data_IF_702844829131
#
_entry.id   IF_702844829131
#
_cell.length_a   1.000
_cell.length_b   1.000
_cell.length_c   1.000
_cell.angle_alpha   90.00
_cell.angle_beta   90.00
_cell.angle_gamma   90.00
#
_symmetry.space_group_name_H-M   'P 1'
#
loop_
_entity.id
_entity.type
_entity.pdbx_description
1 polymer ?
#
# COMPACT_ATOMS: atom_id res chain seq x y z
N UNK A 1 -2.50 12.28 -5.03
CA UNK A 1 -2.73 13.54 -4.08
C UNK A 1 -2.61 13.18 -2.58
N UNK A 2 -2.85 12.34 -2.07
CA UNK A 2 -3.09 11.80 -0.55
C UNK A 2 -4.01 12.08 -0.07
N UNK A 3 -5.00 12.31 -0.84
CA UNK A 3 -7.07 12.75 -0.26
C UNK A 3 -7.70 11.16 -0.21
N UNK A 4 -8.13 11.20 0.86
CA UNK A 4 -8.87 9.89 1.59
C UNK A 4 -10.00 9.94 1.04
N UNK A 5 -10.53 8.75 0.13
CA UNK A 5 -12.01 9.01 -0.43
C UNK A 5 -12.73 9.73 0.69
N UNK A 6 -13.44 9.55 2.17
CA UNK A 6 -14.10 10.10 2.83
C UNK A 6 -13.69 11.52 2.92
N UNK A 7 -12.71 11.85 2.74
CA UNK A 7 -12.56 13.64 2.76
C UNK A 7 -13.04 14.15 1.42
N UNK A 8 -12.78 13.57 0.10
CA UNK A 8 -12.81 13.68 -1.31
C UNK A 8 -14.55 14.22 -1.23
N UNK A 9 -15.26 12.94 -0.34
CA UNK A 9 -16.38 12.67 -0.52
C UNK A 9 -17.55 14.10 0.61
N UNK A 10 -16.59 14.06 1.83
CA UNK A 10 -17.03 15.12 2.89
C UNK A 10 -16.97 16.75 1.82
N UNK A 11 -15.93 16.86 1.20
CA UNK A 11 -15.59 18.08 0.63
C UNK A 11 -16.86 18.32 -0.63
N UNK A 12 -16.94 17.29 -1.02
CA UNK A 12 -17.91 17.55 -2.28
C UNK A 12 -19.55 17.65 -1.68
N UNK A 13 -19.76 17.34 -0.67
CA UNK A 13 -21.03 17.08 0.33
C UNK A 13 -21.27 18.67 0.34
N UNK A 14 -20.12 18.84 1.02
CA UNK A 14 -19.81 21.16 1.64
C UNK A 14 -20.01 21.41 0.58
N UNK A 15 -20.01 21.57 -0.34
CA UNK A 15 -20.43 21.92 -1.84
C UNK A 15 -21.93 22.33 -2.48
N UNK A 16 -22.41 23.16 -2.29
CA UNK A 16 -24.12 23.39 -2.74
C UNK A 16 -23.94 23.23 -4.19
N UNK A 17 -23.18 23.11 -5.18
CA UNK A 17 -23.51 23.00 -6.09
C UNK A 17 -22.98 21.45 -7.20
N UNK A 18 -22.74 20.54 -6.45
CA UNK A 18 -22.74 19.17 -6.32
C UNK A 18 -23.55 18.33 -5.60
N UNK A 19 -24.07 17.73 -6.80
CA UNK A 19 -25.19 17.29 -6.36
C UNK A 19 -25.29 15.69 -6.15
N UNK A 20 -24.03 15.34 -6.64
CA UNK A 20 -23.28 13.56 -6.72
C UNK A 20 -22.16 13.95 -6.80
N UNK A 21 -21.77 12.98 -5.95
CA UNK A 21 -19.96 12.18 -5.89
C UNK A 21 -19.79 10.83 -6.17
N UNK A 22 -18.65 10.67 -6.70
CA UNK A 22 -18.41 8.92 -6.29
C UNK A 22 -16.92 8.55 -6.70
N UNK A 23 -16.45 7.36 -6.97
CA UNK A 23 -15.41 6.92 -6.98
C UNK A 23 -15.26 6.27 -8.13
N UNK A 24 -14.19 6.50 -9.01
CA UNK A 24 -13.82 5.98 -10.27
C UNK A 24 -12.77 5.75 -10.62
N UNK A 25 -12.33 4.55 -11.14
CA UNK A 25 -11.06 3.81 -11.73
C UNK A 25 -9.98 3.40 -10.20
N UNK A 26 -9.15 2.75 -11.02
CA UNK A 26 -7.67 2.86 -9.31
C UNK A 26 -7.70 1.70 -9.16
N UNK A 27 -8.68 1.02 -8.75
CA UNK A 27 -9.11 -0.47 -8.28
C UNK A 27 -10.14 -0.98 -8.90
N UNK A 28 -9.83 -2.87 -8.43
CA UNK A 28 -11.34 -3.10 -9.00
C UNK A 28 -12.35 -3.27 -7.60
N UNK A 29 -13.73 -4.12 -8.57
CA UNK A 29 -15.22 -4.02 -7.52
C UNK A 29 -14.48 -4.67 -6.14
N UNK A 30 -13.72 -5.44 -5.37
CA UNK A 30 -13.62 -5.89 -4.24
C UNK A 30 -13.11 -5.06 -3.46
N UNK A 31 -11.86 -4.28 -3.53
CA UNK A 31 -11.25 -2.71 -3.22
C UNK A 31 -12.37 -1.87 -2.72
N UNK A 32 -13.05 -1.45 -4.09
CA UNK A 32 -13.86 -0.50 -4.24
C UNK A 32 -14.91 -0.68 -3.07
N UNK A 33 -15.41 -2.01 -2.70
CA UNK A 33 -16.54 -2.47 -2.26
C UNK A 33 -16.00 -1.98 -0.28
N UNK A 34 -14.39 -2.20 0.00
CA UNK A 34 -13.65 -1.55 1.11
C UNK A 34 -13.40 -0.56 1.34
N UNK A 35 -13.29 0.46 0.21
CA UNK A 35 -13.29 1.59 0.55
C UNK A 35 -14.37 2.57 0.51
N UNK A 36 -15.90 2.08 0.39
CA UNK A 36 -17.50 2.63 0.58
C UNK A 36 -17.53 2.51 1.51
N UNK A 37 -17.18 1.24 2.51
CA UNK A 37 -18.23 0.65 3.74
C UNK A 37 -17.31 1.70 4.95
N UNK A 38 -16.22 2.69 4.46
CA UNK A 38 -15.71 3.94 5.51
C UNK A 38 -16.76 5.30 4.96
N UNK A 39 -17.71 5.19 4.39
CA UNK A 39 -17.93 6.39 3.87
C UNK A 39 -19.60 6.48 3.98
N UNK A 40 -20.18 7.78 4.82
CA UNK A 40 -20.93 7.45 5.18
C UNK A 40 -21.47 8.94 4.10
N UNK A 41 -22.43 9.00 3.41
CA UNK A 41 -22.74 10.21 2.72
C UNK A 41 -23.98 10.75 3.06
N UNK A 42 -24.30 11.70 2.67
CA UNK A 42 -25.50 12.58 3.45
C UNK A 42 -26.66 12.25 2.44
N UNK A 43 -28.20 11.51 2.96
CA UNK A 43 -29.14 11.51 1.95
C UNK A 43 -29.34 12.05 0.66
N UNK A 44 -28.82 13.12 0.89
CA UNK A 44 -29.36 14.59 -0.25
C UNK A 44 -27.96 14.15 -1.32
N UNK A 45 -26.77 13.46 -1.07
CA UNK A 45 -26.15 13.46 -2.35
C UNK A 45 -26.12 11.85 -2.89
N UNK A 46 -26.05 12.01 -4.06
CA UNK A 46 -25.72 10.34 -4.95
C UNK A 46 -24.56 10.36 -4.97
N UNK A 47 -24.30 8.72 -4.43
CA UNK A 47 -23.07 8.56 -4.56
C UNK A 47 -22.78 7.46 -5.84
N UNK A 48 -22.19 7.70 -6.83
CA UNK A 48 -21.62 6.50 -8.00
C UNK A 48 -20.01 6.19 -7.68
N UNK A 49 -20.09 4.70 -8.37
CA UNK A 49 -19.06 3.50 -8.62
C UNK A 49 -18.92 3.33 -9.91
N UNK A 50 -17.09 3.58 -10.25
CA UNK A 50 -16.83 2.77 -11.36
C UNK A 50 -15.91 2.31 -11.42
N UNK A 51 -15.89 0.88 -10.55
CA UNK A 51 -14.85 0.60 -10.84
C UNK A 51 -13.61 -0.54 -12.00
N UNK A 52 -12.36 -0.94 -12.12
CA UNK A 52 -12.12 -1.56 -12.73
C UNK A 52 -12.17 -2.98 -13.01
N UNK A 53 -12.45 -3.41 -14.51
CA UNK A 53 -13.05 -5.16 -14.32
C UNK A 53 -11.76 -5.79 -13.28
N UNK A 54 -10.60 -5.41 -13.01
CA UNK A 54 -9.86 -5.77 -12.09
C UNK A 54 -8.91 -4.96 -12.53
N UNK A 55 -7.68 -6.04 -11.96
CA UNK A 55 -5.68 -5.47 -11.68
C UNK A 55 -5.57 -5.69 -13.44
N UNK A 56 -4.81 -4.50 -13.59
CA UNK A 56 -4.27 -4.53 -15.06
C UNK A 56 -3.16 -5.81 -15.12
N UNK A 57 -2.89 -6.40 -16.10
CA UNK A 57 -1.75 -7.22 -16.17
C UNK A 57 -1.12 -6.85 -17.68
N UNK A 58 0.23 -7.12 -17.96
CA UNK A 58 0.71 -6.84 -19.53
C UNK A 58 0.94 -7.84 -19.87
N UNK A 59 0.41 -8.35 -20.95
CA UNK A 59 0.18 -9.82 -21.41
C UNK A 59 1.42 -8.81 -23.11
N UNK A 60 1.97 -9.44 -23.41
CA UNK A 60 2.73 -9.09 -24.81
C UNK A 60 3.16 -7.52 -25.19
N UNK A 61 3.33 -6.86 -23.97
CA UNK A 61 3.68 -5.25 -24.25
C UNK A 61 2.01 -4.65 -24.45
N UNK A 62 0.53 -5.60 -23.98
CA UNK A 62 -0.13 -4.71 -23.80
C UNK A 62 -0.83 -4.85 -22.47
N UNK A 63 -1.73 -4.12 -22.36
CA UNK A 63 -2.64 -3.83 -21.15
C UNK A 63 -4.16 -4.52 -21.27
N UNK A 64 -3.92 -5.94 -20.17
CA UNK A 64 -5.19 -6.80 -20.42
C UNK A 64 -5.60 -6.45 -18.66
N UNK A 65 -7.14 -6.74 -19.10
CA UNK A 65 -7.29 -7.29 -17.66
C UNK A 65 -7.68 -8.61 -17.75
N UNK A 66 -8.02 -9.06 -16.14
CA UNK A 66 -8.68 -10.21 -16.42
C UNK A 66 -9.97 -10.13 -16.61
N UNK A 67 -10.62 -11.03 -17.62
CA UNK A 67 -11.65 -11.09 -18.12
C UNK A 67 -12.93 -12.30 -16.33
N UNK A 68 -13.80 -11.72 -15.83
CA UNK A 68 -14.51 -11.98 -14.91
C UNK A 68 -15.65 -10.98 -14.55
N UNK A 69 -16.51 -11.05 -15.21
CA UNK A 69 -18.00 -10.35 -15.50
C UNK A 69 -19.28 -10.93 -14.21
N UNK A 70 -19.18 -12.24 -13.90
CA UNK A 70 -19.78 -12.82 -13.24
C UNK A 70 -19.30 -11.96 -11.57
N UNK A 71 -18.22 -12.52 -11.52
CA UNK A 71 -17.30 -12.00 -10.13
C UNK A 71 -17.66 -10.50 -10.11
N UNK A 72 -17.81 -9.84 -11.10
CA UNK A 72 -17.48 -7.81 -11.50
C UNK A 72 -19.19 -7.74 -10.60
N UNK A 73 -20.29 -8.33 -11.51
CA UNK A 73 -21.72 -7.99 -11.47
C UNK A 73 -22.18 -8.49 -9.69
N UNK A 74 -21.36 -9.44 -9.07
CA UNK A 74 -21.45 -9.91 -7.23
C UNK A 74 -21.12 -8.57 -6.56
N UNK A 75 -20.09 -8.49 -6.96
CA UNK A 75 -19.41 -7.42 -6.24
C UNK A 75 -20.09 -5.84 -6.02
N UNK A 76 -20.38 -5.48 -7.54
CA UNK A 76 -21.26 -4.24 -7.77
C UNK A 76 -22.86 -4.57 -7.17
N UNK A 77 -23.03 -6.04 -6.82
CA UNK A 77 -24.44 -6.12 -6.12
C UNK A 77 -24.34 -5.86 -4.75
N UNK A 78 -23.38 -6.37 -4.16
CA UNK A 78 -22.81 -5.93 -2.92
C UNK A 78 -22.87 -4.59 -2.17
N UNK A 79 -22.53 -3.67 -3.62
CA UNK A 79 -22.16 -2.72 -3.37
C UNK A 79 -23.50 -1.58 -3.68
N UNK A 80 -24.29 -2.02 -4.43
CA UNK A 80 -25.35 -1.62 -4.47
C UNK A 80 -26.50 -1.45 -2.63
N UNK A 81 -26.28 -2.71 -2.07
CA UNK A 81 -26.43 -2.73 -0.76
C UNK A 81 -26.23 -1.47 0.21
N UNK A 82 -25.16 -0.96 -0.03
CA UNK A 82 -24.51 -0.07 0.99
C UNK A 82 -25.26 1.61 0.59
N UNK A 83 -26.36 1.35 -0.47
CA UNK A 83 -26.85 2.58 -0.31
C UNK A 83 -26.40 3.38 -2.08
N UNK A 84 -25.38 2.88 -2.78
CA UNK A 84 -25.19 3.54 -4.14
C UNK A 84 -26.12 3.43 -4.75
N UNK A 85 -26.70 4.33 -5.59
CA UNK A 85 -27.47 4.11 -6.86
C UNK A 85 -27.17 4.64 -8.26
N UNK A 86 -25.43 4.61 -8.31
CA UNK A 86 -25.20 4.67 -9.75
C UNK A 86 -24.26 4.08 -9.77
N UNK A 87 -24.25 2.69 -10.80
CA UNK A 87 -23.30 2.44 -11.10
C UNK A 87 -22.75 2.02 -13.13
N UNK A 88 -21.58 1.52 -12.69
CA UNK A 88 -20.85 1.10 -14.19
C UNK A 88 -19.30 0.67 -13.64
N UNK A 89 -18.45 0.77 -14.69
CA UNK A 89 -17.68 0.22 -14.89
C UNK A 89 -16.52 0.97 -15.43
N UNK A 90 -15.02 1.22 -15.76
CA UNK A 90 -13.95 2.01 -15.88
C UNK A 90 -13.05 1.05 -16.81
N UNK A 91 -11.66 0.91 -16.56
CA UNK A 91 -10.37 0.24 -16.89
C UNK A 91 -10.83 -1.12 -17.69
N UNK A 92 -10.90 -1.94 -18.10
CA UNK A 92 -11.35 -3.28 -19.05
C UNK A 92 -12.80 -3.77 -18.64
N UNK A 93 -13.54 -3.26 -18.73
CA UNK A 93 -15.13 -3.20 -18.56
C UNK A 93 -15.42 -3.42 -19.98
N UNK A 94 -16.47 -4.28 -20.42
CA UNK A 94 -16.97 -4.12 -21.54
C UNK A 94 -18.52 -4.20 -21.32
N UNK A 95 -19.37 -3.96 -22.71
CA UNK A 95 -20.97 -3.83 -22.28
C UNK A 95 -21.16 -5.16 -21.58
N UNK A 96 -20.75 -6.50 -21.41
CA UNK A 96 -21.18 -7.85 -21.12
C UNK A 96 -21.34 -7.40 -19.48
N UNK A 97 -20.38 -6.83 -19.21
CA UNK A 97 -20.38 -6.41 -17.72
C UNK A 97 -21.45 -5.57 -17.15
N UNK A 98 -22.12 -4.72 -17.78
CA UNK A 98 -22.83 -3.74 -17.67
C UNK A 98 -23.86 -4.69 -17.60
N UNK A 99 -24.18 -5.43 -19.11
CA UNK A 99 -25.41 -6.35 -19.18
C UNK A 99 -25.43 -7.45 -18.16
N UNK A 100 -24.58 -8.13 -16.87
CA UNK A 100 -24.50 -8.71 -15.97
C UNK A 100 -24.93 -7.66 -14.62
N UNK A 101 -24.17 -6.56 -14.73
CA UNK A 101 -24.87 -5.57 -13.54
C UNK A 101 -25.96 -5.40 -13.25
N UNK A 102 -27.12 -4.98 -14.72
CA UNK A 102 -27.96 -4.59 -14.71
C UNK A 102 -28.82 -5.80 -15.05
N UNK A 103 -28.55 -7.59 -14.88
CA UNK A 103 -29.35 -8.29 -14.96
C UNK A 103 -29.00 -8.65 -13.13
N UNK A 104 -28.59 -8.40 -12.49
CA UNK A 104 -28.48 -8.60 -11.10
C UNK A 104 -28.93 -7.63 -10.11
N UNK A 105 -28.88 -6.41 -10.45
CA UNK A 105 -29.47 -5.20 -9.84
C UNK A 105 -30.97 -4.98 -9.80
N UNK A 106 -32.58 -5.16 -9.22
CA UNK A 106 -33.10 -4.74 -9.56
C UNK A 106 -33.45 -3.00 -9.19
N UNK A 107 -34.13 -2.36 -10.28
CA UNK A 107 -34.13 -0.91 -10.62
C UNK A 107 -35.49 -0.45 -9.11
N UNK A 108 -36.24 -1.56 -8.18
CA UNK A 108 -36.51 -1.08 -7.27
C UNK A 108 -35.60 -1.76 -5.97
N UNK A 109 -34.74 -1.70 -6.29
CA UNK A 109 -33.43 -2.09 -4.75
C UNK A 109 -33.88 -0.84 -4.02
N UNK A 110 -34.58 -1.14 -2.33
CA UNK A 110 -34.56 -0.16 -1.57
C UNK A 110 -32.47 0.70 -1.12
N UNK A 111 -32.56 1.42 -1.57
CA UNK A 111 -31.83 2.67 -1.12
C UNK A 111 -31.57 2.38 0.24
N UNK A 112 -30.48 1.04 0.62
CA UNK A 112 -31.14 1.22 2.36
C UNK A 112 -30.51 2.15 3.04
N UNK A 113 -30.76 2.45 3.78
CA UNK A 113 -30.57 2.99 5.46
C UNK A 113 -28.80 2.27 5.29
N UNK A 114 -27.48 3.31 5.21
CA UNK A 114 -26.50 2.90 5.41
C UNK A 114 -26.05 2.58 6.66
N UNK A 115 -26.13 1.39 6.99
CA UNK A 115 -25.36 0.64 7.98
C UNK A 115 -23.81 1.79 7.99
N UNK A 116 -23.84 2.66 9.15
CA UNK A 116 -22.41 2.92 9.83
C UNK A 116 -22.09 2.11 10.94
N UNK A 117 -20.93 0.87 9.70
CA UNK A 117 -20.30 0.37 10.72
C UNK A 117 -19.15 1.37 11.65
N UNK A 118 -19.51 1.08 12.62
CA UNK A 118 -18.34 1.56 13.73
C UNK A 118 -17.19 2.16 13.64
N UNK A 119 -16.58 3.00 13.19
CA UNK A 119 -15.10 3.33 12.86
C UNK A 119 -14.20 2.17 13.69
N UNK A 120 -13.33 1.21 13.43
CA UNK A 120 -13.01 0.50 13.99
C UNK A 120 -11.89 1.72 14.00
N UNK A 121 -11.94 2.17 15.39
CA UNK A 121 -10.55 3.08 15.52
C UNK A 121 -9.27 2.52 15.73
N UNK A 122 -8.77 1.96 14.27
CA UNK A 122 -7.25 1.59 14.53
C UNK A 122 -6.70 2.58 15.31
N UNK A 123 -6.18 2.81 16.84
CA UNK A 123 -5.69 3.42 17.20
C UNK A 123 -4.52 3.91 16.47
N UNK A 124 -4.19 4.91 15.72
CA UNK A 124 -2.94 5.12 15.06
C UNK A 124 -1.95 6.24 16.25
N UNK A 125 -2.17 5.25 17.69
CA UNK A 125 -0.77 5.52 18.22
C UNK A 125 0.09 5.37 17.47
N UNK A 126 0.90 5.72 16.69
CA UNK A 126 2.37 6.12 16.21
C UNK A 126 3.14 6.13 17.51
N UNK A 127 3.35 4.85 17.40
CA UNK A 127 4.50 4.98 18.43
C UNK A 127 5.78 6.05 18.37
N UNK A 128 5.74 7.06 19.07
CA UNK A 128 6.40 8.13 19.40
C UNK A 128 7.76 8.03 19.14
N UNK A 129 8.11 6.94 19.33
CA UNK A 129 9.77 6.62 18.94
C UNK A 129 10.04 5.51 18.36
N UNK A 130 9.38 4.95 18.01
CA UNK A 130 9.57 3.45 17.28
C UNK A 130 10.40 2.21 18.25
N UNK A 131 11.50 1.40 17.59
CA UNK A 131 11.98 0.87 18.35
C UNK A 131 13.17 1.85 19.35
N UNK A 132 13.28 2.87 19.20
CA UNK A 132 13.49 3.86 20.54
C UNK A 132 13.19 3.62 21.86
N UNK A 133 11.85 3.45 21.83
CA UNK A 133 11.14 4.06 22.89
C UNK A 133 11.67 3.82 24.33
N UNK A 134 12.39 2.23 24.32
CA UNK A 134 12.93 1.75 25.01
C UNK A 134 13.90 2.32 26.02
N UNK A 135 14.95 3.04 24.71
CA UNK A 135 16.32 3.65 25.42
C UNK A 135 15.70 5.11 25.45
N UNK A 136 14.52 5.83 25.50
CA UNK A 136 13.98 7.22 25.33
C UNK A 136 13.78 6.80 26.80
N UNK A 137 12.99 6.19 27.57
CA UNK A 137 12.20 5.62 28.30
C UNK A 137 13.60 5.25 29.35
N UNK A 138 14.36 4.47 29.30
CA UNK A 138 15.80 4.40 30.07
C UNK A 138 16.82 4.44 29.04
N UNK A 139 17.49 5.58 29.77
CA UNK A 139 18.82 5.84 28.86
C UNK A 139 20.02 4.94 28.98
N UNK A 140 20.21 4.23 29.81
CA UNK A 140 20.99 2.93 29.91
C UNK A 140 21.01 1.19 29.55
N UNK A 141 19.41 1.01 28.63
CA UNK A 141 18.83 0.30 27.96
C UNK A 141 20.13 0.42 26.43
N UNK A 142 20.67 -0.65 26.00
CA UNK A 142 21.21 -1.11 25.06
C UNK A 142 19.98 -1.25 24.21
N UNK A 143 20.22 -0.76 23.30
CA UNK A 143 19.10 -1.49 21.76
C UNK A 143 19.89 -2.33 21.28
N UNK A 144 19.44 -3.82 20.99
CA UNK A 144 19.79 -4.61 20.28
C UNK A 144 18.75 -5.06 18.84
N UNK A 145 19.58 -4.73 17.94
CA UNK A 145 19.24 -4.47 16.75
C UNK A 145 19.57 -6.09 15.73
N UNK A 146 18.91 -6.98 15.50
CA UNK A 146 19.08 -8.12 14.43
C UNK A 146 18.62 -8.07 13.57
N UNK A 147 19.57 -8.23 12.20
CA UNK A 147 19.53 -8.69 11.14
C UNK A 147 19.09 -9.81 10.79
N UNK A 148 17.90 -9.88 10.14
CA UNK A 148 17.59 -10.93 8.97
C UNK A 148 17.32 -10.97 7.89
N UNK A 149 18.55 -11.93 6.95
CA UNK A 149 18.29 -11.79 5.60
C UNK A 149 17.32 -12.82 4.42
N UNK A 150 16.82 -11.78 3.88
CA UNK A 150 15.75 -11.89 3.14
C UNK A 150 15.91 -13.10 2.26
N UNK A 151 15.27 -14.10 2.00
CA UNK A 151 15.73 -15.32 1.78
C UNK A 151 15.75 -15.51 -0.41
N UNK A 152 16.71 -16.48 -0.72
CA UNK A 152 16.62 -16.22 -1.98
C UNK A 152 15.45 -17.00 -3.06
N UNK A 153 14.71 -17.77 -2.68
CA UNK A 153 13.70 -18.62 -2.83
C UNK A 153 11.89 -17.87 -2.45
N UNK A 154 11.22 -18.60 -2.87
CA UNK A 154 10.04 -18.30 -2.30
C UNK A 154 9.17 -19.03 -0.93
N UNK A 155 10.25 -19.17 -0.47
CA UNK A 155 10.30 -19.60 0.89
C UNK A 155 11.11 -19.04 2.08
N UNK A 156 10.30 -19.01 2.98
CA UNK A 156 10.33 -17.94 4.04
C UNK A 156 10.25 -18.42 5.17
N UNK A 157 9.62 -19.85 5.63
CA UNK A 157 9.00 -20.59 6.82
C UNK A 157 10.72 -20.36 8.04
N UNK A 158 11.64 -20.82 7.33
CA UNK A 158 12.72 -20.30 8.28
C UNK A 158 12.91 -18.68 8.70
N UNK A 159 12.81 -17.85 8.19
CA UNK A 159 12.81 -16.29 8.21
C UNK A 159 11.70 -15.73 9.61
N UNK A 160 10.77 -16.44 9.23
CA UNK A 160 9.30 -16.58 10.28
C UNK A 160 9.74 -17.33 11.95
N UNK A 161 10.46 -18.11 11.62
CA UNK A 161 10.73 -19.01 12.70
C UNK A 161 11.60 -18.20 13.34
N UNK A 162 12.97 -17.76 12.81
CA UNK A 162 13.76 -16.92 13.38
C UNK A 162 12.98 -15.33 14.03
N UNK A 163 12.39 -15.11 13.33
CA UNK A 163 11.92 -13.59 13.81
C UNK A 163 10.77 -13.56 15.09
N UNK A 164 9.74 -14.86 15.63
CA UNK A 164 9.43 -15.70 16.21
C UNK A 164 10.42 -15.98 17.63
N UNK A 165 11.54 -16.30 17.28
CA UNK A 165 11.94 -16.66 18.16
C UNK A 165 12.49 -15.25 18.90
N UNK A 166 12.86 -14.35 17.76
CA UNK A 166 13.67 -12.74 18.09
C UNK A 166 12.40 -11.81 19.01
N UNK A 167 11.22 -12.54 18.55
CA UNK A 167 10.12 -11.70 19.41
C UNK A 167 10.13 -12.31 20.90
N UNK A 168 10.00 -13.41 21.30
CA UNK A 168 10.46 -13.73 22.34
C UNK A 168 11.75 -13.05 22.76
N UNK A 169 12.56 -13.15 22.33
CA UNK A 169 13.57 -12.80 23.06
C UNK A 169 13.72 -11.32 23.19
N UNK A 170 12.72 -10.79 22.91
CA UNK A 170 12.67 -9.31 22.88
C UNK A 170 13.27 -8.31 22.40
N UNK A 171 13.90 -8.45 21.02
CA UNK A 171 14.70 -7.62 20.33
C UNK A 171 14.25 -5.98 19.94
N UNK A 172 14.88 -5.18 19.82
CA UNK A 172 14.77 -4.07 19.78
C UNK A 172 13.98 -3.31 18.37
N UNK A 173 14.39 -4.33 17.31
CA UNK A 173 14.40 -3.64 16.17
C UNK A 173 15.09 -5.32 15.13
N UNK A 174 14.63 -6.06 14.69
CA UNK A 174 14.77 -6.34 13.17
C UNK A 174 14.77 -5.57 11.99
N UNK A 175 16.49 -6.08 11.37
CA UNK A 175 16.69 -5.62 10.11
C UNK A 175 16.55 -6.08 9.00
N UNK A 176 16.80 -5.65 7.69
CA UNK A 176 16.48 -6.27 6.57
C UNK A 176 17.18 -6.06 5.44
N UNK A 177 18.62 -6.77 4.92
CA UNK A 177 19.55 -6.07 4.17
C UNK A 177 18.82 -6.25 2.61
N UNK A 178 18.88 -4.92 2.04
CA UNK A 178 18.57 -4.93 0.36
C UNK A 178 19.53 -5.75 -0.41
N UNK A 179 19.54 -6.80 -0.71
CA UNK A 179 19.92 -7.95 -1.79
C UNK A 179 21.67 -7.60 -1.85
N UNK A 180 22.25 -7.68 -0.19
CA UNK A 180 23.10 -7.44 -0.22
C UNK A 180 24.44 -8.51 -1.10
N UNK A 181 25.47 -8.14 -0.73
CA UNK A 181 26.32 -8.42 -1.63
C UNK A 181 26.19 -7.91 -3.23
N UNK A 182 25.12 -7.18 -3.74
CA UNK A 182 24.52 -6.81 -5.20
C UNK A 182 24.36 -8.68 -5.53
N UNK A 183 23.64 -9.34 -4.94
CA UNK A 183 22.54 -10.58 -5.10
C UNK A 183 21.37 -10.11 -4.89
N UNK A 184 19.83 -10.99 -5.97
CA UNK A 184 19.00 -11.10 -5.53
C UNK A 184 18.59 -11.61 -4.28
N UNK A 185 17.81 -11.15 -3.70
CA UNK A 185 17.04 -11.54 -2.63
C UNK A 185 15.53 -11.14 -2.47
N UNK A 186 14.63 -11.72 -1.67
CA UNK A 186 13.44 -10.82 -1.46
C UNK A 186 13.23 -9.68 -1.08
N UNK A 187 12.72 -8.73 -1.61
CA UNK A 187 12.77 -7.39 -1.34
C UNK A 187 12.43 -6.96 0.37
N UNK A 188 13.38 -6.37 0.83
CA UNK A 188 13.28 -6.09 1.97
C UNK A 188 12.45 -5.44 2.62
N UNK A 189 11.70 -4.55 1.97
CA UNK A 189 10.63 -3.80 2.68
C UNK A 189 9.36 -4.70 2.82
N UNK A 190 9.13 -6.04 1.83
CA UNK A 190 8.03 -6.61 2.14
C UNK A 190 8.58 -7.47 3.27
N UNK A 191 9.48 -7.96 3.13
CA UNK A 191 9.81 -8.58 3.86
C UNK A 191 9.39 -8.29 5.39
N UNK A 192 10.31 -7.13 5.41
CA UNK A 192 10.00 -6.33 6.69
C UNK A 192 8.47 -6.22 7.16
N UNK A 193 7.83 -5.91 6.09
CA UNK A 193 6.00 -5.84 6.38
C UNK A 193 5.21 -6.86 6.59
N UNK A 194 5.83 -8.26 6.06
CA UNK A 194 5.12 -9.55 6.33
C UNK A 194 5.67 -9.48 7.53
N UNK A 195 6.83 -9.88 8.22
CA UNK A 195 7.39 -9.93 9.29
C UNK A 195 6.55 -9.44 10.62
N UNK A 196 6.38 -7.64 10.68
CA UNK A 196 6.12 -6.72 11.29
C UNK A 196 4.40 -7.41 11.61
N UNK A 197 3.97 -7.66 10.30
CA UNK A 197 1.93 -8.45 10.62
C UNK A 197 2.35 -9.27 11.70
N UNK A 198 3.03 -10.73 11.08
CA UNK A 198 3.08 -12.11 11.60
C UNK A 198 3.56 -12.09 13.31
N UNK A 199 4.39 -10.68 13.51
CA UNK A 199 5.09 -10.81 14.92
C UNK A 199 4.91 -9.45 15.93
N UNK A 200 4.33 -8.35 14.98
CA UNK A 200 4.42 -7.32 15.84
C UNK A 200 5.86 -6.43 16.76
N UNK A 201 6.72 -7.02 15.63
CA UNK A 201 8.11 -6.81 15.87
C UNK A 201 8.00 -5.29 15.38
N UNK A 202 9.06 -4.50 15.67
CA UNK A 202 9.43 -3.10 15.11
C UNK A 202 10.69 -3.81 14.01
N UNK A 203 10.31 -2.82 13.14
CA UNK A 203 11.60 -3.65 11.63
C UNK A 203 12.12 -2.30 11.19
N UNK A 204 13.41 -2.59 10.70
CA UNK A 204 13.88 -1.48 9.94
C UNK A 204 14.46 -2.04 8.55
N UNK A 205 13.87 -2.02 7.46
CA UNK A 205 14.59 -2.35 6.28
C UNK A 205 15.53 -1.64 5.77
N UNK A 206 16.58 -2.18 4.95
CA UNK A 206 17.30 -1.45 4.07
C UNK A 206 17.38 -0.89 2.97
N UNK A 207 17.30 0.23 2.53
CA UNK A 207 16.94 0.74 0.96
C UNK A 207 18.45 0.99 0.58
N UNK A 208 18.80 0.75 -0.53
CA UNK A 208 20.67 0.76 -1.64
C UNK A 208 19.33 1.49 -2.74
N UNK A 209 20.40 2.41 -3.02
CA UNK A 209 20.17 2.84 -4.12
C UNK A 209 21.14 2.70 -5.46
N UNK A 210 21.80 1.12 -5.17
CA UNK A 210 22.28 0.40 -6.97
C UNK A 210 21.04 0.34 -7.45
N UNK A 211 20.30 -0.35 -7.55
CA UNK A 211 19.27 -0.57 -8.62
C UNK A 211 18.14 0.52 -8.48
N UNK A 212 17.93 1.34 -8.04
CA UNK A 212 16.44 2.53 -7.75
C UNK A 212 17.32 3.98 -8.04
N UNK A 213 16.85 4.46 -9.29
CA UNK A 213 16.42 5.72 -9.75
C UNK A 213 15.72 6.42 -8.19
N UNK A 214 15.49 7.98 -8.48
CA UNK A 214 14.84 8.79 -7.59
C UNK A 214 13.70 8.42 -7.39
N UNK A 215 12.62 8.07 -8.44
CA UNK A 215 11.22 7.60 -8.41
C UNK A 215 10.97 6.35 -7.74
N UNK A 216 11.93 5.30 -7.82
CA UNK A 216 11.55 4.02 -7.08
C UNK A 216 11.81 4.19 -5.71
N UNK A 217 13.15 4.90 -5.23
CA UNK A 217 13.22 5.46 -3.74
C UNK A 217 12.09 6.10 -3.34
N UNK A 218 12.06 6.96 -3.51
CA UNK A 218 10.39 7.79 -3.23
C UNK A 218 9.24 6.69 -2.71
N UNK A 219 9.14 6.21 -4.23
CA UNK A 219 7.58 5.07 -4.60
C UNK A 219 7.85 4.25 -3.50
N UNK A 220 8.92 3.55 -3.27
CA UNK A 220 9.35 2.47 -1.73
C UNK A 220 8.75 3.14 -0.31
N UNK A 221 9.73 3.87 -0.42
CA UNK A 221 9.30 4.62 1.26
C UNK A 221 7.95 5.31 1.18
N UNK A 222 7.38 5.84 0.41
CA UNK A 222 5.99 6.08 0.24
C UNK A 222 4.80 5.05 0.84
N UNK A 223 5.23 3.81 -0.19
CA UNK A 223 4.94 2.55 0.18
C UNK A 223 4.96 1.81 1.56
N UNK A 224 6.21 1.80 1.98
CA UNK A 224 6.24 1.72 3.20
C UNK A 224 5.91 2.32 4.23
N UNK A 225 5.53 3.60 4.22
CA UNK A 225 4.89 4.38 5.27
C UNK A 225 3.75 4.31 5.48
N UNK A 226 2.89 3.98 4.32
CA UNK A 226 1.51 3.45 4.11
C UNK A 226 1.39 2.17 4.72
N UNK A 227 1.92 1.27 4.96
CA UNK A 227 2.47 0.36 5.98
C UNK A 227 2.82 0.27 6.79
N UNK A 228 3.34 1.28 8.18
CA UNK A 228 3.43 1.67 9.01
C UNK A 228 4.63 1.55 9.41
N UNK A 229 5.56 1.42 8.45
CA UNK A 229 7.12 1.08 8.43
C UNK A 229 7.88 2.58 8.13
N UNK A 230 8.40 2.87 9.00
CA UNK A 230 8.62 4.31 9.45
C UNK A 230 10.12 4.45 9.79
N UNK A 231 10.71 3.25 9.84
CA UNK A 231 12.47 3.55 9.95
C UNK A 231 12.92 2.58 8.73
N UNK A 232 13.89 3.28 8.52
CA UNK A 232 14.86 3.02 7.20
C UNK A 232 16.24 3.15 7.86
N UNK A 233 17.08 1.77 7.05
CA UNK A 233 18.79 1.93 6.94
C UNK A 233 19.09 2.40 5.49
N UNK A 234 19.38 3.62 5.04
CA UNK A 234 19.45 3.97 3.89
C UNK A 234 21.04 3.84 3.59
N UNK A 235 21.78 2.78 2.46
CA UNK A 235 22.45 2.57 2.31
C UNK A 235 22.92 2.95 0.67
N UNK A 236 24.31 3.26 0.26
CA UNK A 236 24.61 3.22 -1.07
C UNK A 236 24.42 1.90 -1.80
N UNK A 237 24.92 0.38 -0.93
CA UNK A 237 24.94 -0.84 -1.35
C UNK A 237 25.72 -1.10 -2.11
N UNK A 238 26.24 -2.18 -1.89
CA UNK A 238 27.28 -2.96 -2.53
C UNK A 238 27.10 -2.77 -4.00
N UNK A 239 28.43 -2.68 -5.06
CA UNK A 239 28.36 -2.96 -6.51
C UNK A 239 27.97 -4.22 -6.41
N UNK A 240 27.29 -4.24 -8.42
CA UNK A 240 27.17 -5.78 -8.82
C UNK A 240 28.21 -6.65 -8.89
N UNK A 241 28.35 -7.58 -8.74
CA UNK A 241 29.64 -8.49 -9.45
C UNK A 241 29.79 -8.64 -10.62
N UNK A 242 31.00 -9.00 -10.74
CA UNK A 242 31.52 -8.85 -11.67
C UNK A 242 30.64 -9.51 -13.22
N UNK A 243 30.55 -10.94 -12.36
CA UNK A 243 29.51 -11.86 -12.92
C UNK A 243 28.38 -11.67 -13.64
N UNK A 244 27.44 -10.56 -12.84
CA UNK A 244 26.14 -10.36 -13.60
C UNK A 244 26.38 -8.75 -14.44
N UNK A 245 27.46 -8.36 -13.89
CA UNK A 245 27.42 -6.94 -14.95
C UNK A 245 27.33 -7.10 -16.44
N UNK A 246 26.73 -7.87 -17.23
CA UNK A 246 26.55 -7.71 -18.61
C UNK A 246 25.34 -7.79 -18.57
N UNK A 247 24.90 -8.52 -17.23
CA UNK A 247 22.89 -8.42 -17.32
C UNK A 247 22.33 -7.37 -16.49
N UNK A 248 22.98 -6.95 -15.79
CA UNK A 248 22.77 -5.78 -14.39
C UNK A 248 23.04 -5.06 -14.65
N UNK A 249 22.62 -3.90 -14.86
CA UNK A 249 23.51 -2.26 -14.99
C UNK A 249 22.94 -1.53 -13.31
N UNK A 250 23.73 -1.29 -12.38
CA UNK A 250 24.07 -0.50 -11.82
C UNK A 250 23.41 1.11 -11.64
N UNK A 251 22.29 1.47 -11.00
CA UNK A 251 22.01 2.96 -11.46
C UNK A 251 22.78 4.35 -10.48
N UNK A 252 22.90 3.47 -9.12
CA UNK A 252 23.54 4.66 -8.34
C UNK A 252 23.26 5.97 -8.63
N UNK A 253 22.50 6.83 -9.10
CA UNK A 253 21.71 8.25 -8.72
C UNK A 253 22.66 8.81 -7.77
N UNK A 254 22.57 8.30 -5.97
CA UNK A 254 22.76 8.83 -5.45
C UNK A 254 23.67 7.94 -4.60
N UNK A 255 23.62 8.24 -3.27
CA UNK A 255 24.67 7.77 -2.25
C UNK A 255 23.54 7.67 -0.56
N UNK A 256 24.04 7.03 0.11
CA UNK A 256 23.05 7.55 1.41
C UNK A 256 22.90 8.67 2.16
N UNK A 257 24.00 9.62 1.92
CA UNK A 257 23.64 10.61 1.94
C UNK A 257 22.51 11.43 1.21
N UNK A 258 22.63 11.46 -0.57
CA UNK A 258 21.93 11.88 -1.30
C UNK A 258 20.17 11.15 -0.74
N UNK A 259 20.18 10.09 -0.40
CA UNK A 259 18.84 9.74 0.15
C UNK A 259 18.22 9.90 0.85
N UNK A 260 18.95 10.58 2.34
CA UNK A 260 18.83 11.03 3.81
C UNK A 260 18.16 12.17 3.34
N UNK A 261 18.51 13.14 1.85
CA UNK A 261 18.14 14.41 1.77
C UNK A 261 16.68 14.25 0.95
N UNK A 262 16.51 13.00 0.32
CA UNK A 262 14.93 12.75 -0.52
C UNK A 262 14.05 12.58 0.72
N UNK A 263 14.63 11.98 1.51
CA UNK A 263 13.94 11.51 3.21
C UNK A 263 13.10 12.54 3.46
N UNK A 264 14.49 13.61 3.94
CA UNK A 264 14.14 14.98 4.44
C UNK A 264 12.99 15.95 3.85
N UNK A 265 13.07 16.04 2.59
CA UNK A 265 12.18 16.85 1.66
C UNK A 265 11.13 15.99 1.86
N UNK A 266 10.58 14.50 1.87
CA UNK A 266 9.42 13.83 1.98
C UNK A 266 8.93 14.30 3.28
N UNK A 267 9.51 14.37 4.02
CA UNK A 267 9.21 14.87 5.92
C UNK A 267 8.50 16.42 6.20
N UNK A 268 9.22 16.78 4.74
CA UNK A 268 8.97 18.49 5.04
C UNK A 268 7.78 18.90 4.05
N UNK A 269 7.16 17.83 3.45
CA UNK A 269 6.04 18.46 2.22
C UNK A 269 6.66 19.31 1.61
N UNK A 270 7.96 19.51 1.35
CA UNK A 270 8.44 20.28 0.35
C UNK A 270 8.71 19.54 -1.16
N UNK A 271 7.87 18.68 -1.36
CA UNK A 271 8.11 17.37 -2.42
C UNK A 271 7.53 17.97 -3.16
N UNK A 272 7.73 18.66 -4.21
CA UNK A 272 6.24 18.90 -4.97
C UNK A 272 7.31 18.44 -6.59
N UNK A 273 6.63 16.85 -6.38
CA UNK A 273 6.80 16.50 -8.60
C UNK A 273 6.61 17.57 -9.39
N UNK A 274 6.80 18.92 -9.42
CA UNK A 274 6.46 19.69 -10.53
C UNK A 274 7.11 19.35 -11.81
N UNK A 275 6.85 18.97 -13.03
CA UNK A 275 8.03 18.78 -14.12
C UNK A 275 8.65 20.10 -14.38
#
# INVERSE_FOLDING_TARGET
TGLSAKRLIADAEACRYIDGTGLNCGVGPGHMKKLIRNISADDATFLSVFPNSGYPKYLNNRLTFTDNAEYFAEKISEIAESGICIFGGCCGTTPDYIRKIAAGISPDYPVGSRETVAEVTVSSEKPAYGFMERRVKDPSHKLVAVELVPPLNADDEKLLDAAHILKNAEVDVVTFPDSPSGRTRADSVLMAEKIRLETGLCVMPHICCRDKNAIAIRSTILGASLNHITNFLLLTGDPVPVLFRQTTKSVFNFDSVGMMKIVQEMNSDTFSEHP
#
